data_IF_509717297758
#
_entry.id   IF_509717297758
#
_cell.length_a   1.000
_cell.length_b   1.000
_cell.length_c   1.000
_cell.angle_alpha   90.00
_cell.angle_beta   90.00
_cell.angle_gamma   90.00
#
_symmetry.space_group_name_H-M   'P 1'
#
loop_
_entity.id
_entity.type
_entity.pdbx_description
1 polymer ?
#
# COMPACT_ATOMS: atom_id res chain seq x y z
N UNK A 1 26.12 52.17 -3.01
CA UNK A 1 26.81 52.47 -1.94
C UNK A 1 27.06 52.03 -0.67
N UNK A 2 28.41 51.31 -0.19
CA UNK A 2 29.23 50.43 0.22
C UNK A 2 29.25 50.02 1.44
N UNK A 3 29.46 49.17 1.83
CA UNK A 3 31.21 48.17 2.21
C UNK A 3 31.16 46.83 2.79
N UNK A 4 31.16 45.82 2.31
CA UNK A 4 32.15 45.22 2.16
C UNK A 4 33.18 44.74 3.74
N UNK A 5 33.51 43.72 4.15
CA UNK A 5 34.39 43.09 4.82
C UNK A 5 34.06 41.13 5.29
N UNK A 6 34.43 40.29 4.46
CA UNK A 6 35.66 39.37 4.65
C UNK A 6 35.48 38.70 5.36
N UNK A 7 35.98 37.24 5.01
CA UNK A 7 36.05 35.58 5.86
C UNK A 7 37.27 35.86 7.17
N UNK A 8 37.51 35.12 7.73
CA UNK A 8 38.24 33.72 6.77
C UNK A 8 37.85 31.87 7.37
N UNK A 9 38.04 31.59 6.14
CA UNK A 9 38.83 29.70 6.58
C UNK A 9 39.04 29.45 7.29
N UNK A 10 39.19 28.34 8.22
CA UNK A 10 39.80 27.63 9.05
C UNK A 10 39.58 26.02 8.59
N UNK A 11 40.64 25.81 7.34
CA UNK A 11 41.22 24.50 7.25
C UNK A 11 41.76 23.61 7.71
N UNK A 12 41.32 22.64 8.69
CA UNK A 12 42.51 21.44 9.72
C UNK A 12 42.24 20.11 9.32
N UNK A 13 42.36 19.18 8.75
CA UNK A 13 42.64 17.81 8.72
C UNK A 13 44.33 17.75 8.51
N UNK A 14 44.75 16.51 8.65
CA UNK A 14 44.45 15.38 9.46
C UNK A 14 45.58 14.70 10.13
N UNK A 15 45.08 13.98 11.39
CA UNK A 15 45.86 13.03 12.09
C UNK A 15 46.16 12.01 11.21
N UNK A 16 47.42 11.40 10.75
CA UNK A 16 47.70 10.08 10.30
C UNK A 16 48.54 9.48 11.64
N UNK A 17 48.03 7.98 10.66
CA UNK A 17 48.46 6.64 11.80
C UNK A 17 50.12 5.97 11.62
N UNK A 18 50.23 5.17 12.45
CA UNK A 18 51.75 4.11 12.47
C UNK A 18 52.64 5.02 13.01
N UNK A 19 54.06 4.15 13.32
CA UNK A 19 54.02 2.85 13.00
C UNK A 19 54.52 1.45 13.88
N UNK A 20 54.81 0.60 13.99
CA UNK A 20 55.26 -0.63 14.27
C UNK A 20 56.40 -0.55 15.00
N UNK A 21 56.76 -1.58 15.93
CA UNK A 21 57.81 -2.51 15.90
C UNK A 21 58.10 -3.54 17.02
N UNK A 22 58.10 -4.86 16.10
CA UNK A 22 58.38 -6.26 16.81
C UNK A 22 59.61 -5.99 17.78
N UNK A 23 60.20 -7.28 18.79
CA UNK A 23 61.43 -7.34 18.94
C UNK A 23 60.90 -8.65 19.87
N UNK A 24 61.34 -10.03 19.03
CA UNK A 24 61.19 -11.16 19.83
C UNK A 24 62.57 -11.13 21.04
N UNK A 25 62.51 -12.01 21.93
CA UNK A 25 62.41 -13.66 22.07
C UNK A 25 62.67 -14.48 23.63
N UNK A 26 62.16 -15.48 24.07
CA UNK A 26 62.97 -16.95 24.20
C UNK A 26 62.61 -16.60 25.90
N UNK A 27 62.10 -17.37 26.82
CA UNK A 27 62.19 -18.83 26.86
C UNK A 27 61.21 -19.23 28.58
N UNK A 28 61.06 -20.61 28.43
CA UNK A 28 60.54 -21.45 29.82
C UNK A 28 59.35 -21.89 29.88
N UNK A 29 58.83 -22.98 29.43
CA UNK A 29 58.42 -24.13 30.55
C UNK A 29 57.27 -23.77 31.54
N UNK A 30 56.15 -24.17 31.28
CA UNK A 30 55.33 -24.49 32.77
C UNK A 30 53.92 -25.05 32.04
N UNK A 31 53.74 -26.55 32.06
CA UNK A 31 52.70 -27.10 32.09
C UNK A 31 51.77 -26.61 33.47
N UNK A 32 50.37 -26.87 32.98
CA UNK A 32 49.49 -26.64 33.52
C UNK A 32 47.63 -26.56 33.59
N UNK A 33 47.32 -27.35 33.46
CA UNK A 33 45.56 -27.70 33.23
C UNK A 33 44.55 -26.74 32.10
N UNK A 34 44.41 -27.57 31.16
CA UNK A 34 43.52 -27.12 30.26
C UNK A 34 42.43 -27.86 31.27
N UNK A 35 41.23 -26.70 31.69
CA UNK A 35 40.37 -27.03 32.50
C UNK A 35 39.14 -26.70 30.93
N UNK A 36 38.85 -27.71 30.65
CA UNK A 36 37.50 -27.58 29.82
C UNK A 36 36.33 -27.39 30.77
N UNK A 37 36.18 -25.90 30.70
CA UNK A 37 34.89 -25.63 31.11
C UNK A 37 33.87 -25.80 30.19
N UNK A 38 33.07 -26.97 30.07
CA UNK A 38 31.93 -27.18 29.56
C UNK A 38 30.85 -26.69 30.28
N UNK A 39 31.25 -25.13 29.74
CA UNK A 39 30.03 -24.06 30.00
C UNK A 39 28.97 -24.64 28.87
N UNK A 40 27.72 -25.29 29.34
CA UNK A 40 26.67 -25.83 28.25
C UNK A 40 25.82 -23.94 28.68
N UNK A 41 26.19 -23.18 28.01
CA UNK A 41 25.58 -21.72 27.81
C UNK A 41 24.00 -22.18 26.86
N UNK A 42 23.02 -22.70 27.95
CA UNK A 42 21.86 -22.17 27.84
C UNK A 42 21.45 -21.24 26.94
N UNK A 43 20.80 -21.10 26.02
CA UNK A 43 20.04 -20.20 25.28
C UNK A 43 19.61 -19.69 26.24
N UNK A 44 19.78 -18.59 26.53
CA UNK A 44 18.42 -17.93 27.90
C UNK A 44 17.36 -17.43 26.78
N UNK A 45 16.15 -18.34 26.24
CA UNK A 45 15.05 -17.86 25.49
C UNK A 45 14.58 -16.85 25.91
N UNK A 46 14.97 -15.50 26.27
CA UNK A 46 14.22 -14.74 26.95
C UNK A 46 12.82 -14.85 26.43
N UNK A 47 11.89 -15.17 26.78
CA UNK A 47 10.84 -15.25 26.95
C UNK A 47 9.87 -13.85 26.55
N UNK A 48 10.25 -13.40 25.96
CA UNK A 48 9.17 -12.20 25.60
C UNK A 48 7.71 -12.60 25.33
N UNK A 49 7.44 -13.75 25.33
CA UNK A 49 6.24 -14.23 25.08
C UNK A 49 5.43 -13.50 26.61
N UNK A 50 6.03 -13.30 27.72
CA UNK A 50 5.18 -13.17 28.71
C UNK A 50 5.44 -11.64 29.34
N UNK A 51 5.73 -11.26 28.22
CA UNK A 51 5.50 -9.33 28.48
C UNK A 51 4.72 -8.59 27.79
N UNK A 52 4.02 -9.42 26.54
CA UNK A 52 3.29 -9.09 25.05
C UNK A 52 1.65 -9.35 25.84
N UNK A 53 1.50 -10.60 26.91
CA UNK A 53 0.37 -10.87 27.34
C UNK A 53 -0.35 -9.75 28.94
N UNK A 54 0.76 -8.98 29.00
CA UNK A 54 0.51 -8.19 29.92
C UNK A 54 -0.24 -6.72 29.34
N UNK A 55 0.07 -6.26 28.71
CA UNK A 55 -0.26 -4.88 27.86
C UNK A 55 -1.28 -4.66 27.67
N UNK A 56 -2.22 -3.30 28.11
CA UNK A 56 -3.44 -3.08 28.44
C UNK A 56 -4.13 -3.17 27.13
N UNK A 57 -3.67 -3.38 26.03
CA UNK A 57 -4.26 -3.72 24.13
C UNK A 57 -4.80 -5.17 24.92
N UNK A 58 -3.86 -6.22 25.20
CA UNK A 58 -3.57 -7.25 24.98
C UNK A 58 -4.97 -7.98 25.63
N UNK A 59 -5.27 -7.13 27.34
CA UNK A 59 -6.38 -7.43 27.67
C UNK A 59 -7.83 -7.17 26.86
N UNK A 60 -8.13 -6.03 26.79
CA UNK A 60 -8.97 -5.59 25.59
C UNK A 60 -8.99 -6.45 24.32
N UNK A 61 -8.35 -7.24 23.81
CA UNK A 61 -8.48 -7.96 22.87
C UNK A 61 -8.71 -9.30 23.43
N UNK A 62 -8.60 -9.55 24.23
CA UNK A 62 -8.91 -10.92 25.18
C UNK A 62 -10.55 -10.38 25.29
N UNK A 63 -10.86 -9.45 25.71
CA UNK A 63 -11.76 -9.56 26.30
C UNK A 63 -13.17 -9.01 25.22
N UNK A 64 -12.75 -8.42 24.12
CA UNK A 64 -13.69 -8.02 22.92
C UNK A 64 -13.46 -9.60 21.82
N UNK A 65 -12.69 -10.84 21.93
CA UNK A 65 -12.41 -11.66 21.74
C UNK A 65 -13.67 -12.68 22.44
N UNK A 66 -13.81 -13.03 23.18
CA UNK A 66 -14.79 -13.69 24.27
C UNK A 66 -16.12 -12.75 23.87
N UNK A 67 -16.32 -11.46 24.20
CA UNK A 67 -17.78 -10.67 23.45
C UNK A 67 -18.50 -10.99 22.70
N UNK A 68 -17.25 -10.70 21.40
CA UNK A 68 -18.32 -11.29 20.27
C UNK A 68 -17.63 -12.45 19.66
N UNK A 69 -17.34 -13.47 19.86
CA UNK A 69 -16.99 -14.85 20.13
C UNK A 69 -15.93 -14.73 18.48
N UNK A 70 -15.14 -13.86 18.26
CA UNK A 70 -14.44 -13.54 17.28
C UNK A 70 -12.67 -14.21 17.95
N UNK A 71 -12.01 -15.23 17.00
CA UNK A 71 -10.50 -15.37 17.95
C UNK A 71 -9.56 -14.07 17.86
N UNK A 72 -8.83 -13.99 19.40
CA UNK A 72 -7.75 -12.99 19.62
C UNK A 72 -6.81 -12.52 18.67
N UNK A 73 -6.67 -13.96 18.01
CA UNK A 73 -5.44 -13.86 16.74
C UNK A 73 -5.93 -13.14 15.40
N UNK A 74 -7.19 -13.03 15.82
CA UNK A 74 -7.83 -12.46 14.23
C UNK A 74 -7.59 -10.74 14.39
N UNK A 75 -7.97 -10.61 15.75
CA UNK A 75 -8.22 -9.04 15.74
C UNK A 75 -6.34 -8.47 15.75
N UNK A 76 -5.90 -9.28 16.56
CA UNK A 76 -4.59 -9.32 16.72
C UNK A 76 -3.87 -8.88 14.67
N UNK A 77 -4.02 -9.70 14.08
CA UNK A 77 -3.67 -9.41 12.88
C UNK A 77 -4.02 -8.65 11.97
N UNK A 78 -5.42 -8.20 12.19
CA UNK A 78 -6.04 -6.92 11.58
C UNK A 78 -5.77 -6.05 12.36
N UNK A 79 -5.45 -5.49 13.80
CA UNK A 79 -5.04 -4.04 14.48
C UNK A 79 -3.46 -4.34 13.92
N UNK A 80 -2.75 -4.75 13.78
CA UNK A 80 -1.68 -4.62 13.63
C UNK A 80 -1.01 -4.28 11.74
N UNK A 81 -2.59 -4.74 11.00
CA UNK A 81 -2.45 -4.22 9.51
C UNK A 81 -2.68 -2.90 9.67
N UNK A 82 -3.75 -2.65 10.26
CA UNK A 82 -4.73 -1.24 10.26
C UNK A 82 -3.72 -0.14 11.05
N UNK A 83 -3.55 -0.14 11.55
CA UNK A 83 -2.71 1.07 12.41
C UNK A 83 -1.05 0.66 12.81
N UNK A 84 -0.50 -0.91 13.01
CA UNK A 84 0.58 -1.38 13.56
C UNK A 84 0.72 -1.11 14.99
N UNK A 85 -0.36 -0.96 15.84
CA UNK A 85 -0.69 -0.43 17.40
C UNK A 85 -0.94 1.01 17.17
N UNK A 86 -0.77 2.03 16.77
CA UNK A 86 -1.31 3.08 17.07
C UNK A 86 -2.26 3.66 17.04
N UNK A 87 -2.90 4.41 18.62
CA UNK A 87 -3.50 4.65 19.31
C UNK A 87 -4.54 5.59 18.82
N UNK A 88 -3.87 6.79 18.04
CA UNK A 88 -3.74 8.22 17.36
C UNK A 88 -3.90 7.94 16.09
N UNK A 89 -4.01 6.31 15.14
CA UNK A 89 -4.07 6.51 14.00
C UNK A 89 -5.04 7.20 13.16
N UNK A 90 -5.28 8.34 12.56
CA UNK A 90 -6.51 8.94 11.45
C UNK A 90 -5.74 8.37 10.11
N UNK A 91 -6.25 7.60 9.29
CA UNK A 91 -5.99 7.36 7.72
C UNK A 91 -6.76 8.41 7.21
N UNK A 92 -5.98 8.67 5.65
CA UNK A 92 -6.55 10.18 4.60
C UNK A 92 -7.53 10.05 4.58
N UNK A 93 -8.56 8.97 4.81
CA UNK A 93 -9.95 8.84 4.62
C UNK A 93 -10.91 8.80 5.81
N UNK A 94 -10.18 9.19 6.93
CA UNK A 94 -10.69 9.53 8.17
C UNK A 94 -11.04 8.19 8.82
N UNK A 95 -10.08 6.99 8.87
CA UNK A 95 -10.48 5.82 9.84
C UNK A 95 -9.78 6.07 10.75
N UNK A 96 -10.56 5.52 12.11
CA UNK A 96 -9.57 6.11 13.43
C UNK A 96 -9.44 4.67 14.51
N UNK A 97 -8.08 5.14 14.93
CA UNK A 97 -7.90 4.25 16.26
C UNK A 97 -7.09 3.12 15.56
N UNK A 98 -7.03 2.28 16.68
CA UNK A 98 -6.28 0.76 16.54
C UNK A 98 -6.24 0.04 15.16
N UNK A 99 -8.23 -0.13 15.52
CA UNK A 99 -8.84 -0.86 14.11
C UNK A 99 -9.47 -0.21 13.18
N UNK A 100 -8.97 1.02 12.71
CA UNK A 100 -9.55 1.91 11.98
C UNK A 100 -10.86 2.13 11.37
N UNK A 101 -11.74 1.93 12.11
CA UNK A 101 -12.59 2.09 12.02
C UNK A 101 -13.38 3.46 12.01
N UNK A 102 -14.07 3.75 10.38
CA UNK A 102 -15.07 4.47 9.96
C UNK A 102 -15.96 5.32 10.94
N UNK A 103 -15.58 7.01 10.69
CA UNK A 103 -16.09 7.92 11.41
C UNK A 103 -17.75 7.26 11.41
N UNK A 104 -19.04 6.79 10.48
CA UNK A 104 -20.13 6.99 10.20
C UNK A 104 -20.22 5.41 11.41
N UNK A 105 -19.33 4.58 11.01
CA UNK A 105 -19.46 3.17 11.32
C UNK A 105 -19.24 3.11 12.84
N UNK A 106 -18.46 3.92 13.54
CA UNK A 106 -17.96 4.14 14.87
C UNK A 106 -19.60 4.52 15.61
N UNK A 107 -19.92 5.76 14.88
CA UNK A 107 -21.38 5.92 15.55
C UNK A 107 -22.12 5.13 15.62
N UNK A 108 -22.68 4.34 14.55
CA UNK A 108 -23.70 2.78 14.81
C UNK A 108 -23.23 1.82 15.84
N UNK A 109 -21.94 1.40 15.86
CA UNK A 109 -21.37 0.73 17.03
C UNK A 109 -21.47 0.94 18.10
N UNK A 110 -20.68 2.08 18.36
CA UNK A 110 -20.88 2.66 19.63
C UNK A 110 -22.36 2.73 20.53
N UNK A 111 -23.36 3.20 19.50
CA UNK A 111 -24.68 2.75 20.17
C UNK A 111 -25.19 1.52 20.28
N UNK A 112 -25.09 0.74 19.38
CA UNK A 112 -25.41 -0.78 19.28
C UNK A 112 -24.55 -1.74 20.39
N UNK A 113 -23.52 -1.27 20.74
CA UNK A 113 -22.57 -1.94 22.12
C UNK A 113 -22.18 -1.44 23.22
N UNK A 114 -23.00 -0.06 23.27
CA UNK A 114 -22.83 1.06 24.61
C UNK A 114 -21.43 1.02 25.06
N UNK A 115 -20.75 1.29 23.75
CA UNK A 115 -19.07 2.33 23.65
C UNK A 115 -19.35 3.77 24.26
N UNK A 116 -18.09 4.19 24.76
CA UNK A 116 -17.78 5.82 25.12
C UNK A 116 -17.67 6.78 24.27
N UNK A 117 -17.65 7.82 24.16
CA UNK A 117 -17.37 9.25 23.14
C UNK A 117 -16.15 9.13 22.11
N UNK A 118 -15.52 8.33 23.11
CA UNK A 118 -13.90 9.25 22.64
C UNK A 118 -13.59 7.39 21.85
N UNK A 119 -13.42 7.55 19.94
CA UNK A 119 -13.04 6.34 19.29
C UNK A 119 -11.59 6.07 19.41
N UNK A 120 -10.72 7.01 20.03
CA UNK A 120 -9.48 6.73 20.42
C UNK A 120 -9.31 5.94 21.64
N UNK A 121 -10.00 5.56 22.46
CA UNK A 121 -10.41 5.09 23.83
C UNK A 121 -10.00 3.40 23.63
N UNK A 122 -8.83 3.28 23.67
CA UNK A 122 -8.21 1.50 23.53
C UNK A 122 -9.04 0.53 23.78
N UNK A 123 -10.11 0.29 25.03
CA UNK A 123 -10.55 -0.51 24.89
C UNK A 123 -12.08 -0.18 24.13
N UNK A 124 -12.50 0.89 23.41
CA UNK A 124 -13.61 0.83 23.06
C UNK A 124 -13.72 0.54 21.58
N UNK A 125 -12.32 1.57 20.85
CA UNK A 125 -12.02 1.17 19.38
C UNK A 125 -11.76 -0.59 19.34
N UNK A 126 -11.20 -1.15 20.28
CA UNK A 126 -10.43 -2.20 20.36
C UNK A 126 -12.30 -3.29 19.81
N UNK A 127 -13.22 -3.06 20.82
CA UNK A 127 -14.76 -3.22 21.22
C UNK A 127 -15.22 -3.34 19.66
N UNK A 128 -15.00 -1.93 19.04
CA UNK A 128 -15.89 -1.42 17.96
C UNK A 128 -15.41 -2.51 16.81
N UNK A 129 -14.13 -2.33 16.48
CA UNK A 129 -13.41 -2.97 15.75
C UNK A 129 -13.55 -4.99 15.80
N UNK A 130 -13.73 -5.07 16.72
CA UNK A 130 -14.25 -6.75 16.83
C UNK A 130 -15.37 -7.00 16.64
N UNK A 131 -16.49 -6.35 16.94
CA UNK A 131 -17.90 -6.11 16.83
C UNK A 131 -18.10 -6.20 15.41
N UNK A 132 -17.47 -5.23 14.63
CA UNK A 132 -17.45 -5.18 13.22
C UNK A 132 -16.78 -6.24 12.57
N UNK A 133 -16.13 -6.64 13.07
CA UNK A 133 -15.03 -7.98 12.17
C UNK A 133 -16.78 -9.39 12.38
N UNK A 134 -17.08 -8.87 13.15
CA UNK A 134 -18.34 -10.29 13.52
C UNK A 134 -19.26 -9.99 12.93
N UNK A 135 -20.15 -8.50 13.02
CA UNK A 135 -20.90 -8.64 11.67
C UNK A 135 -20.75 -8.67 10.33
N UNK A 136 -19.49 -8.42 10.19
CA UNK A 136 -18.68 -8.86 8.49
C UNK A 136 -18.59 -10.77 8.77
N UNK A 137 -18.51 -11.52 9.62
CA UNK A 137 -17.84 -12.69 9.37
C UNK A 137 -19.58 -13.46 9.36
N UNK A 138 -20.45 -13.07 10.07
CA UNK A 138 -21.81 -13.30 10.34
C UNK A 138 -22.26 -12.95 8.94
N UNK A 139 -22.51 -11.59 8.23
CA UNK A 139 -23.12 -10.91 6.55
C UNK A 139 -22.34 -12.26 5.74
N UNK A 140 -20.98 -12.59 5.61
CA UNK A 140 -20.14 -12.92 4.32
C UNK A 140 -20.19 -14.65 4.27
N UNK A 141 -20.14 -15.18 6.12
CA UNK A 141 -19.77 -16.25 5.65
C UNK A 141 -18.29 -16.60 5.92
N UNK A 142 -17.35 -16.30 5.45
CA UNK A 142 -16.61 -16.89 5.40
C UNK A 142 -15.18 -15.74 5.76
N UNK A 143 -13.64 -15.94 5.97
CA UNK A 143 -12.63 -15.23 6.24
C UNK A 143 -12.17 -13.87 5.63
N UNK A 144 -12.07 -14.76 4.15
CA UNK A 144 -12.10 -13.33 2.75
C UNK A 144 -12.81 -12.30 2.58
N UNK A 145 -14.41 -13.03 2.81
CA UNK A 145 -15.15 -11.95 2.43
C UNK A 145 -15.14 -11.24 3.79
N UNK A 146 -15.28 -11.34 5.01
CA UNK A 146 -15.07 -10.52 6.30
C UNK A 146 -13.93 -9.82 5.64
N UNK A 147 -12.73 -10.28 5.94
CA UNK A 147 -11.91 -8.93 5.49
C UNK A 147 -12.02 -8.37 4.34
N UNK A 148 -12.90 -8.38 3.30
CA UNK A 148 -13.15 -7.98 2.12
C UNK A 148 -13.70 -6.47 2.43
N UNK A 149 -14.71 -7.14 3.03
CA UNK A 149 -16.09 -6.48 3.46
C UNK A 149 -15.61 -5.03 4.59
N UNK A 150 -14.59 -5.57 5.88
CA UNK A 150 -13.87 -4.73 6.52
C UNK A 150 -13.34 -3.69 5.80
N UNK A 151 -12.52 -3.79 5.21
CA UNK A 151 -11.49 -2.68 4.27
C UNK A 151 -12.52 -1.98 3.50
N UNK A 152 -13.09 -2.55 2.30
CA UNK A 152 -13.91 -1.54 1.11
C UNK A 152 -15.23 -1.31 1.69
N UNK A 153 -15.83 -1.86 2.87
CA UNK A 153 -17.18 -1.60 3.22
C UNK A 153 -17.88 -1.88 2.86
N UNK A 154 -19.01 -2.95 3.65
CA UNK A 154 -20.48 -3.98 3.20
C UNK A 154 -20.84 -3.61 1.79
N UNK A 155 -21.10 -2.39 1.83
CA UNK A 155 -22.02 -1.50 0.37
C UNK A 155 -21.14 -2.35 -1.22
N UNK A 156 -19.81 -2.34 -0.95
CA UNK A 156 -18.84 -1.81 -2.24
C UNK A 156 -18.77 -3.46 -2.39
N UNK A 157 -18.36 -4.25 -1.31
CA UNK A 157 -18.55 -6.02 -1.22
C UNK A 157 -19.88 -6.49 -1.82
N UNK A 158 -21.08 -5.78 -1.18
CA UNK A 158 -22.28 -6.32 -1.84
C UNK A 158 -22.37 -5.97 -3.52
N UNK A 159 -22.11 -4.86 -3.80
CA UNK A 159 -21.76 -4.16 -5.52
C UNK A 159 -20.59 -5.17 -6.19
N UNK A 160 -19.55 -5.66 -5.30
CA UNK A 160 -18.69 -6.79 -6.23
C UNK A 160 -19.14 -7.94 -6.88
N UNK A 161 -20.21 -8.38 -5.10
CA UNK A 161 -20.71 -10.08 -5.31
C UNK A 161 -22.06 -9.72 -6.49
N UNK A 162 -22.37 -8.48 -6.77
CA UNK A 162 -23.25 -7.98 -7.81
C UNK A 162 -22.97 -7.84 -8.91
N UNK A 163 -21.50 -7.82 -9.31
CA UNK A 163 -20.16 -7.62 -10.49
C UNK A 163 -20.89 -5.88 -10.93
N UNK A 164 -21.65 -5.34 -10.00
CA UNK A 164 -21.64 -4.07 -10.85
C UNK A 164 -20.56 -2.90 -10.41
N UNK A 165 -19.80 -3.62 -9.10
CA UNK A 165 -18.40 -2.41 -8.96
C UNK A 165 -16.96 -3.62 -8.63
N UNK A 166 -15.77 -3.35 -9.04
CA UNK A 166 -14.82 -4.06 -8.97
C UNK A 166 -14.11 -3.68 -7.66
N UNK A 167 -13.73 -4.68 -6.79
CA UNK A 167 -12.98 -4.33 -5.70
C UNK A 167 -11.84 -3.32 -5.77
N UNK A 168 -11.29 -2.28 -4.94
CA UNK A 168 -10.04 -1.55 -4.91
C UNK A 168 -8.85 -2.09 -4.75
N UNK A 169 -7.64 -2.32 -5.54
CA UNK A 169 -6.69 -2.66 -5.71
C UNK A 169 -5.83 -2.97 -4.26
N UNK A 170 -6.12 -1.69 -3.06
CA UNK A 170 -5.98 -1.89 -1.62
C UNK A 170 -6.43 -3.05 -1.20
N UNK A 171 -7.80 -2.89 -1.30
CA UNK A 171 -8.61 -4.06 -0.64
C UNK A 171 -8.45 -5.46 -1.00
N UNK A 172 -7.77 -5.47 -2.34
CA UNK A 172 -7.28 -7.08 -2.61
C UNK A 172 -5.81 -7.27 -2.37
N UNK A 173 -4.59 -6.45 -2.12
CA UNK A 173 -4.09 -6.71 -1.40
C UNK A 173 -3.76 -6.54 0.37
N UNK A 174 -4.76 -5.92 0.76
CA UNK A 174 -5.20 -6.03 2.05
C UNK A 174 -5.70 -7.83 2.36
N UNK A 175 -6.72 -8.24 2.08
CA UNK A 175 -7.11 -9.52 1.59
C UNK A 175 -6.06 -10.68 1.26
N UNK A 176 -5.02 -10.45 0.50
CA UNK A 176 -3.94 -11.48 0.05
C UNK A 176 -3.20 -11.11 1.78
N UNK A 177 -2.51 -10.18 1.90
CA UNK A 177 -1.73 -9.97 3.12
C UNK A 177 -2.36 -10.61 4.18
N UNK A 178 -3.32 -10.44 4.88
CA UNK A 178 -4.11 -11.09 6.34
C UNK A 178 -4.72 -12.09 6.42
N UNK A 179 -4.99 -12.52 4.62
CA UNK A 179 -5.82 -13.94 4.50
C UNK A 179 -5.43 -15.02 5.57
N UNK A 180 -3.76 -14.91 4.78
CA UNK A 180 -2.89 -16.50 5.07
C UNK A 180 -2.33 -16.41 6.97
N UNK A 181 -2.67 -15.23 7.50
CA UNK A 181 -2.50 -15.02 8.87
C UNK A 181 -3.45 -15.70 9.41
N UNK A 182 -5.00 -15.34 9.01
CA UNK A 182 -5.29 -16.47 9.38
C UNK A 182 -6.00 -17.58 9.38
N UNK A 183 -5.29 -18.46 8.69
CA UNK A 183 -5.22 -19.65 7.80
C UNK A 183 -6.28 -20.06 6.72
N UNK A 184 -6.46 -19.23 6.13
CA UNK A 184 -6.97 -19.31 5.19
C UNK A 184 -6.20 -19.02 3.98
N UNK A 185 -6.14 -19.87 2.36
CA UNK A 185 -5.61 -19.01 1.25
C UNK A 185 -6.18 -17.74 0.52
N UNK A 186 -5.51 -16.79 -0.07
CA UNK A 186 -6.18 -15.99 -0.64
C UNK A 186 -7.03 -16.05 -2.14
N UNK A 187 -8.43 -15.67 -1.61
CA UNK A 187 -9.38 -15.79 -2.80
C UNK A 187 -8.19 -15.19 -4.34
N UNK A 188 -9.03 -15.63 -5.29
CA UNK A 188 -8.25 -15.35 -6.58
C UNK A 188 -8.41 -13.76 -7.25
N UNK A 189 -9.34 -13.26 -6.22
CA UNK A 189 -9.63 -12.04 -6.78
C UNK A 189 -8.45 -10.89 -5.69
N UNK A 190 -7.96 -11.69 -4.70
CA UNK A 190 -7.02 -11.28 -3.83
C UNK A 190 -5.46 -11.30 -4.35
N UNK A 191 -5.56 -12.63 -5.27
CA UNK A 191 -4.24 -12.70 -5.55
C UNK A 191 -3.47 -11.66 -7.00
N UNK A 192 -2.23 -10.82 -6.68
CA UNK A 192 -1.87 -10.34 -7.88
C UNK A 192 -2.39 -10.85 -9.48
N UNK A 193 -3.00 -10.70 -10.07
CA UNK A 193 -3.06 -11.23 -11.65
C UNK A 193 -1.75 -11.17 -12.50
N UNK A 194 -0.91 -11.71 -12.32
CA UNK A 194 0.09 -12.22 -12.94
C UNK A 194 -0.42 -12.66 -14.71
N UNK A 195 -1.62 -12.22 -15.26
CA UNK A 195 -1.51 -11.84 -16.50
C UNK A 195 -0.14 -11.36 -16.82
N UNK A 196 1.01 -11.32 -16.64
CA UNK A 196 1.55 -11.03 -17.48
C UNK A 196 1.33 -11.09 -18.84
N UNK A 197 0.71 -9.84 -19.63
CA UNK A 197 0.13 -10.02 -21.14
C UNK A 197 1.39 -10.48 -21.89
N UNK A 198 1.23 -11.54 -22.44
CA UNK A 198 2.45 -12.19 -22.88
C UNK A 198 3.24 -11.33 -23.89
N UNK A 199 2.32 -10.20 -24.76
CA UNK A 199 2.58 -9.24 -25.42
C UNK A 199 3.37 -8.24 -25.40
N UNK A 200 3.26 -8.00 -23.71
CA UNK A 200 3.55 -6.72 -23.14
C UNK A 200 5.03 -6.16 -23.51
N UNK A 201 6.34 -7.58 -23.63
CA UNK A 201 7.70 -7.04 -23.94
C UNK A 201 7.82 -6.71 -25.84
N UNK A 202 6.52 -6.75 -26.56
CA UNK A 202 6.28 -6.42 -27.65
C UNK A 202 6.37 -4.89 -27.74
N UNK A 203 5.37 -4.59 -26.67
CA UNK A 203 4.94 -3.37 -26.67
C UNK A 203 6.04 -1.77 -25.38
N UNK A 204 6.99 -2.53 -25.03
CA UNK A 204 7.97 -2.10 -23.99
C UNK A 204 9.57 -1.43 -25.06
N UNK A 205 9.47 0.03 -25.11
CA UNK A 205 10.67 0.71 -25.80
C UNK A 205 11.86 -0.52 -25.19
N UNK A 206 12.26 -1.08 -26.09
CA UNK A 206 13.31 -1.65 -26.51
C UNK A 206 15.12 -0.57 -25.55
N UNK A 207 14.55 0.42 -25.78
CA UNK A 207 15.93 1.44 -25.52
C UNK A 207 15.88 2.58 -24.15
N UNK A 208 16.14 2.31 -23.05
CA UNK A 208 16.58 3.33 -22.28
C UNK A 208 17.18 4.64 -22.49
N UNK A 209 16.51 5.63 -22.97
CA UNK A 209 17.45 6.75 -23.12
C UNK A 209 18.18 6.90 -22.03
N UNK A 210 19.36 7.21 -22.05
CA UNK A 210 20.19 7.60 -21.29
C UNK A 210 20.23 9.51 -21.11
N UNK A 211 19.54 9.73 -20.07
CA UNK A 211 19.78 11.23 -19.87
C UNK A 211 20.96 11.52 -19.81
N UNK A 212 21.89 11.82 -20.08
CA UNK A 212 23.17 12.29 -20.26
C UNK A 212 22.86 14.16 -20.33
N UNK A 213 22.84 15.13 -19.14
CA UNK A 213 22.98 16.10 -18.96
C UNK A 213 23.87 17.15 -20.00
N UNK A 214 23.37 17.96 -20.96
CA UNK A 214 24.50 19.01 -21.51
C UNK A 214 23.11 20.41 -21.85
N UNK A 215 23.89 21.16 -20.46
CA UNK A 215 22.94 22.37 -21.20
C UNK A 215 23.25 23.45 -22.15
N UNK A 216 22.73 24.68 -22.74
CA UNK A 216 23.42 25.87 -23.00
C UNK A 216 23.96 25.42 -24.57
N UNK A 217 22.57 25.82 -25.39
CA UNK A 217 23.18 26.93 -26.78
C UNK A 217 22.08 27.54 -27.07
N UNK A 218 21.78 28.68 -27.08
CA UNK A 218 20.86 29.15 -27.66
C UNK A 218 21.57 29.77 -29.02
N UNK A 219 20.75 30.27 -30.48
CA UNK A 219 20.71 31.01 -31.50
C UNK A 219 21.60 30.33 -32.71
N UNK A 220 20.80 29.98 -32.99
CA UNK A 220 21.43 30.90 -35.08
C UNK A 220 20.28 31.11 -36.18
N UNK A 221 19.81 32.00 -35.94
CA UNK A 221 18.78 32.79 -37.49
C UNK A 221 19.67 32.79 -38.41
N UNK A 222 19.44 32.37 -39.81
CA UNK A 222 19.43 33.35 -40.87
C UNK A 222 18.23 33.75 -41.33
N UNK A 223 18.10 35.26 -41.06
CA UNK A 223 17.12 35.90 -41.97
C UNK A 223 17.81 36.09 -43.58
N UNK A 224 16.33 36.16 -44.34
CA UNK A 224 16.79 36.88 -45.72
C UNK A 224 15.51 37.74 -46.15
N UNK A 225 15.29 38.61 -46.06
CA UNK A 225 14.73 39.31 -46.52
C UNK A 225 14.44 39.53 -48.05
N UNK A 226 13.31 39.71 -48.82
CA UNK A 226 12.87 41.21 -49.66
C UNK A 226 11.14 41.09 -49.72
N UNK A 227 10.59 42.09 -49.34
CA UNK A 227 9.42 43.08 -49.22
C UNK A 227 9.24 42.86 -50.78
N UNK A 228 7.59 43.02 -51.25
CA UNK A 228 6.91 44.19 -51.12
C UNK A 228 5.12 44.21 -51.64
N UNK A 229 4.62 44.39 -50.48
CA UNK A 229 2.60 43.94 -51.15
C UNK A 229 2.25 44.84 -52.49
N UNK A 230 1.04 45.10 -52.59
CA UNK A 230 -0.24 44.68 -51.70
C UNK A 230 -1.29 44.39 -53.13
N UNK A 231 -2.33 43.53 -52.61
CA UNK A 231 -3.75 43.64 -52.89
C UNK A 231 -4.30 42.10 -52.82
N UNK A 232 -5.60 41.90 -51.91
CA UNK A 232 -6.42 41.17 -51.85
C UNK A 232 -7.61 41.43 -53.58
N UNK A 233 -8.24 40.54 -54.07
CA UNK A 233 -9.51 40.54 -53.52
C UNK A 233 -10.11 38.64 -54.00
N UNK A 234 -10.97 38.70 -53.03
CA UNK A 234 -11.68 37.62 -52.85
C UNK A 234 -12.22 37.28 -54.13
N UNK A 235 -13.24 35.75 -54.52
CA UNK A 235 -14.01 35.86 -55.12
C UNK A 235 -14.64 34.26 -55.11
N UNK A 236 -15.77 34.27 -55.01
CA UNK A 236 -16.48 33.21 -54.48
C UNK A 236 -17.04 31.89 -55.32
N UNK A 237 -17.52 30.87 -55.50
CA UNK A 237 -18.73 29.97 -55.75
C UNK A 237 -17.80 29.27 -57.16
N UNK A 238 -18.23 27.70 -56.84
CA UNK A 238 -19.60 27.41 -57.17
C UNK A 238 -19.66 25.63 -57.20
N UNK A 239 -20.41 25.04 -56.56
CA UNK A 239 -21.13 23.32 -56.78
C UNK A 239 -19.97 22.73 -57.50
N UNK A 240 -20.59 21.30 -56.43
CA UNK A 240 -21.35 20.34 -56.50
C UNK A 240 -21.47 19.38 -57.04
N UNK A 241 -20.97 17.95 -56.72
CA UNK A 241 -21.81 16.94 -57.33
C UNK A 241 -21.92 16.12 -56.02
N UNK A 242 -22.71 15.32 -56.34
CA UNK A 242 -23.21 14.67 -55.09
C UNK A 242 -23.42 12.93 -55.43
N UNK A 243 -22.95 12.14 -54.58
CA UNK A 243 -23.59 10.64 -54.63
C UNK A 243 -24.16 9.89 -53.63
N UNK A 244 -24.34 9.53 -52.95
CA UNK A 244 -24.71 8.41 -52.07
C UNK A 244 -24.24 7.28 -52.69
N UNK A 245 -23.93 6.41 -51.18
CA UNK A 245 -24.36 5.09 -50.95
C UNK A 245 -24.72 3.83 -51.64
N UNK A 246 -25.01 2.74 -51.06
CA UNK A 246 -25.93 2.22 -50.22
C UNK A 246 -24.80 1.15 -49.30
N UNK A 247 -25.47 1.47 -48.01
CA UNK A 247 -25.49 0.15 -47.36
C UNK A 247 -26.56 -1.18 -47.12
N UNK A 248 -26.28 -2.42 -47.03
CA UNK A 248 -27.34 -3.23 -47.33
C UNK A 248 -26.96 -4.61 -46.35
N UNK A 249 -27.68 -4.31 -45.60
CA UNK A 249 -28.21 -5.27 -44.45
C UNK A 249 -29.85 -5.39 -44.41
N UNK A 250 -30.10 -6.69 -44.61
CA UNK A 250 -31.67 -6.52 -44.49
C UNK A 250 -31.90 -7.97 -43.42
N UNK A 251 -32.98 -7.31 -42.49
CA UNK A 251 -32.76 -8.20 -41.41
C UNK A 251 -35.28 -7.86 -41.50
N UNK A 252 -35.41 -9.29 -41.60
CA UNK A 252 -36.90 -9.73 -41.42
C UNK A 252 -36.93 -11.11 -41.45
N UNK A 253 -37.26 -11.48 -39.55
CA UNK A 253 -38.40 -12.86 -39.44
C UNK A 253 -40.01 -12.47 -39.65
N UNK A 254 -40.56 -13.65 -39.83
CA UNK A 254 -41.77 -13.59 -39.66
C UNK A 254 -42.43 -14.83 -40.33
N UNK A 255 -42.40 -16.05 -39.47
CA UNK A 255 -43.59 -17.22 -40.34
C UNK A 255 -44.52 -17.33 -39.29
N UNK A 256 -45.80 -16.86 -39.75
CA UNK A 256 -46.95 -16.96 -39.33
C UNK A 256 -47.24 -18.79 -39.07
N UNK A 257 -48.45 -19.50 -38.78
CA UNK A 257 -49.21 -20.85 -39.11
C UNK A 257 -50.39 -20.15 -39.41
N UNK A 258 -51.61 -21.24 -40.19
CA UNK A 258 -52.56 -21.28 -40.48
C UNK A 258 -53.18 -22.42 -39.67
N UNK A 259 -54.09 -22.57 -39.17
CA UNK A 259 -55.14 -23.70 -38.81
C UNK A 259 -54.35 -25.01 -38.51
#
# INVERSE_FOLDING_TARGET
>A
MPICCTSPTRIMRPGRRLPARRLTALLLSGLLSVVTISGSASPQVVSSASADQASPIALHIDVASRRFRIPASWIRAVMRAESAHDIRAVSSAGAIGLMQVMPETWLELRARYDLGRNPFDVRDNILAGAAYLREMYDRYGNLSAMLAAYNAGPRRYDEYLAGTRDLPAETRAYVATIAPLLGVDPPPYAMPSTRADPLAWMSASLFVARSDDVGKAAAMHPQRQRESGPNAPRMQDASAFSARSPALFVARGGNERPQ
#
